data_IF_358893365966
#
_entry.id   IF_358893365966
#
_cell.length_a   1.000
_cell.length_b   1.000
_cell.length_c   1.000
_cell.angle_alpha   90.00
_cell.angle_beta   90.00
_cell.angle_gamma   90.00
#
_symmetry.space_group_name_H-M   'P 1'
#
loop_
_entity.id
_entity.type
_entity.pdbx_description
1 polymer ?
#
# COMPACT_ATOMS: atom_id res chain seq x y z
N UNK A 1 -31.35 18.13 17.88
CA UNK A 1 -31.41 17.36 16.60
C UNK A 1 -30.54 16.08 16.76
N UNK A 2 -30.80 15.19 15.95
CA UNK A 2 -30.02 14.12 15.87
C UNK A 2 -29.27 14.36 14.36
N UNK A 3 -27.93 14.01 14.39
CA UNK A 3 -27.20 14.65 13.31
C UNK A 3 -27.12 13.39 12.39
N UNK A 4 -27.17 13.11 11.24
CA UNK A 4 -27.40 12.20 9.97
C UNK A 4 -25.94 11.66 10.35
N UNK A 5 -25.77 10.31 10.66
CA UNK A 5 -24.49 9.88 10.66
C UNK A 5 -23.92 10.04 9.59
N UNK A 6 -24.35 10.15 8.24
CA UNK A 6 -23.77 9.90 6.58
C UNK A 6 -22.85 11.62 6.83
N UNK A 7 -23.73 12.57 7.32
CA UNK A 7 -23.46 13.60 7.20
C UNK A 7 -22.45 13.87 8.18
N UNK A 8 -22.37 13.23 9.33
CA UNK A 8 -20.78 13.18 10.49
C UNK A 8 -19.62 12.70 9.65
N UNK A 9 -20.07 11.36 9.26
CA UNK A 9 -18.69 10.42 8.29
C UNK A 9 -18.12 11.62 7.22
N UNK A 10 -18.90 12.11 5.93
CA UNK A 10 -18.61 13.06 5.08
C UNK A 10 -18.11 14.75 5.86
N UNK A 11 -17.95 14.92 6.89
CA UNK A 11 -17.37 16.02 7.89
C UNK A 11 -16.67 15.74 8.13
N UNK A 12 -16.09 14.47 8.35
CA UNK A 12 -14.86 13.65 8.93
C UNK A 12 -13.52 14.25 7.74
N UNK A 13 -14.09 14.50 6.46
CA UNK A 13 -13.16 14.03 5.24
C UNK A 13 -13.25 15.24 4.84
N UNK A 14 -13.54 16.87 5.96
CA UNK A 14 -12.93 17.97 5.55
C UNK A 14 -11.14 18.27 5.22
N UNK A 15 -10.70 19.12 4.97
CA UNK A 15 -10.16 19.73 4.46
C UNK A 15 -9.53 20.05 6.43
N UNK A 16 -8.86 19.36 7.34
CA UNK A 16 -8.55 19.71 8.50
C UNK A 16 -7.02 19.98 8.74
N UNK A 17 -6.31 20.94 9.42
CA UNK A 17 -4.89 20.90 9.55
C UNK A 17 -4.38 19.92 9.40
N UNK A 18 -4.88 18.60 10.35
CA UNK A 18 -4.04 17.47 10.12
C UNK A 18 -4.21 16.43 9.01
N UNK A 19 -2.82 16.70 8.51
CA UNK A 19 -2.79 15.58 6.82
C UNK A 19 -3.03 13.97 7.34
N UNK A 20 -3.83 13.58 8.64
CA UNK A 20 -3.39 12.13 8.70
C UNK A 20 -4.72 12.04 8.31
N UNK A 21 -5.94 12.43 8.19
CA UNK A 21 -7.40 12.36 7.85
C UNK A 21 -7.63 11.71 6.44
N UNK A 22 -6.49 11.58 5.60
CA UNK A 22 -6.74 11.10 4.14
C UNK A 22 -6.54 9.93 4.05
N UNK A 23 -5.57 9.18 4.73
CA UNK A 23 -5.49 7.71 4.93
C UNK A 23 -6.53 6.76 4.96
N UNK A 24 -6.57 5.76 3.92
CA UNK A 24 -7.62 4.85 4.17
C UNK A 24 -8.28 3.76 5.32
N UNK A 25 -6.98 3.88 6.90
CA UNK A 25 -7.48 3.57 7.73
C UNK A 25 -8.17 4.12 8.26
N UNK A 26 -8.32 5.57 8.34
CA UNK A 26 -8.96 6.79 9.35
C UNK A 26 -10.68 6.73 8.36
N UNK A 27 -10.61 6.59 7.38
CA UNK A 27 -12.17 6.20 7.09
C UNK A 27 -12.76 4.76 7.55
N UNK A 28 -11.89 3.24 7.27
CA UNK A 28 -13.17 2.93 8.61
C UNK A 28 -13.26 3.15 9.65
N UNK A 29 -12.13 3.61 10.50
CA UNK A 29 -12.31 4.38 11.60
C UNK A 29 -13.71 5.53 11.94
N UNK A 30 -13.36 6.28 10.77
CA UNK A 30 -14.41 7.33 10.83
C UNK A 30 -15.85 6.76 10.75
N UNK A 31 -15.95 5.18 9.81
CA UNK A 31 -16.97 4.82 9.26
C UNK A 31 -17.44 4.12 10.68
N UNK A 32 -16.57 3.58 11.61
CA UNK A 32 -17.12 2.92 12.64
C UNK A 32 -17.90 3.94 13.85
N UNK A 33 -17.32 4.62 13.88
CA UNK A 33 -17.59 6.07 15.05
C UNK A 33 -18.75 6.29 14.62
N UNK A 34 -18.81 6.88 13.42
CA UNK A 34 -20.21 7.23 12.74
C UNK A 34 -21.30 6.05 12.87
N UNK A 35 -21.38 4.85 12.39
CA UNK A 35 -21.82 3.45 12.30
C UNK A 35 -22.78 3.78 11.00
N UNK A 36 -21.63 4.39 10.05
CA UNK A 36 -22.13 4.07 8.61
C UNK A 36 -21.42 3.25 8.02
N UNK A 37 -21.71 2.69 7.11
CA UNK A 37 -21.01 1.42 6.51
C UNK A 37 -20.05 1.86 5.66
N UNK A 38 -19.15 1.70 5.65
CA UNK A 38 -17.38 2.04 4.86
C UNK A 38 -18.27 1.67 3.63
N UNK A 39 -17.73 2.94 2.25
CA UNK A 39 -18.10 2.49 1.12
C UNK A 39 -16.77 1.50 0.46
N UNK A 40 -17.12 0.24 0.11
CA UNK A 40 -16.22 -0.32 -0.77
C UNK A 40 -16.65 -0.71 -2.27
N UNK A 41 -15.37 -0.15 -2.70
CA UNK A 41 -15.73 -0.33 -4.40
C UNK A 41 -14.73 -1.46 -4.61
N UNK A 42 -15.16 -2.33 -5.66
CA UNK A 42 -14.72 -3.32 -6.13
C UNK A 42 -13.87 -2.84 -7.08
N UNK A 43 -12.80 -3.06 -7.14
CA UNK A 43 -11.99 -2.49 -8.03
C UNK A 43 -10.89 -3.76 -8.72
N UNK A 44 -11.49 -4.18 -10.19
CA UNK A 44 -11.09 -5.11 -11.08
C UNK A 44 -9.34 -5.14 -11.18
N UNK A 45 -8.47 -4.33 -10.88
CA UNK A 45 -7.02 -4.82 -10.46
C UNK A 45 -7.11 -5.18 -9.43
N UNK A 46 -7.63 -5.35 -8.35
CA UNK A 46 -7.29 -5.74 -7.19
C UNK A 46 -7.23 -7.72 -7.45
N UNK A 47 -8.01 -8.04 -8.08
CA UNK A 47 -8.21 -9.28 -8.55
C UNK A 47 -7.18 -10.13 -9.42
N UNK A 48 -7.19 -8.90 -10.28
CA UNK A 48 -5.48 -9.12 -11.52
C UNK A 48 -4.48 -8.91 -9.97
N UNK A 49 -4.35 -8.31 -9.53
CA UNK A 49 -3.23 -8.53 -8.92
C UNK A 49 -2.80 -9.71 -7.72
N UNK A 50 -4.10 -9.70 -6.91
CA UNK A 50 -4.11 -11.10 -6.22
C UNK A 50 -3.75 -12.68 -7.20
N UNK A 51 -4.42 -12.47 -8.33
CA UNK A 51 -3.92 -13.76 -9.26
C UNK A 51 -2.35 -13.72 -9.43
N UNK A 52 -1.63 -12.51 -9.99
CA UNK A 52 -0.17 -12.27 -10.04
C UNK A 52 0.16 -12.68 -8.72
N UNK A 53 0.44 -12.44 -7.54
CA UNK A 53 0.70 -12.81 -6.27
C UNK A 53 0.71 -14.11 -5.96
N UNK A 54 -0.74 -14.64 -6.30
CA UNK A 54 -0.66 -16.05 -6.26
C UNK A 54 -0.27 -17.16 -7.23
N UNK A 55 0.80 -16.53 -8.68
CA UNK A 55 1.03 -17.07 -9.04
C UNK A 55 2.14 -17.89 -9.00
N UNK A 56 3.10 -19.01 -9.87
CA UNK A 56 4.01 -19.66 -9.22
C UNK A 56 5.29 -18.83 -9.76
N UNK A 57 4.96 -17.85 -10.45
CA UNK A 57 5.90 -16.81 -10.53
C UNK A 57 5.71 -15.16 -10.39
N UNK A 58 5.77 -15.52 -9.21
CA UNK A 58 4.78 -13.81 -9.01
C UNK A 58 5.98 -12.70 -9.02
N UNK A 59 5.58 -11.79 -9.32
CA UNK A 59 6.19 -10.20 -9.73
C UNK A 59 6.12 -9.03 -8.92
N UNK A 60 7.36 -8.37 -8.66
CA UNK A 60 7.09 -7.00 -8.11
C UNK A 60 6.42 -6.16 -9.26
N UNK A 61 5.10 -5.45 -7.93
CA UNK A 61 4.23 -4.52 -7.96
C UNK A 61 4.11 -3.45 -7.95
N UNK A 62 4.59 -1.96 -9.30
CA UNK A 62 4.48 -0.77 -8.74
C UNK A 62 3.35 -0.28 -8.67
N UNK A 63 2.78 0.24 -7.98
CA UNK A 63 1.42 0.83 -7.98
C UNK A 63 1.27 2.63 -7.79
N UNK A 64 1.59 3.02 -8.96
CA UNK A 64 1.86 4.45 -9.42
C UNK A 64 0.52 5.32 -9.95
N UNK A 65 0.86 6.28 -9.61
CA UNK A 65 -0.37 7.65 -9.84
C UNK A 65 -0.38 9.20 -9.13
N UNK A 66 -1.51 9.47 -9.13
CA UNK A 66 -1.46 10.95 -8.08
C UNK A 66 -2.09 10.41 -6.72
N UNK A 67 -2.00 11.74 -5.42
CA UNK A 67 -2.57 11.06 -4.79
C UNK A 67 -4.19 11.31 -4.84
N UNK A 68 -5.00 10.17 -3.83
CA UNK A 68 -6.02 9.94 -4.12
C UNK A 68 -6.61 8.61 -4.92
N UNK A 69 -6.05 8.25 -6.14
CA UNK A 69 -6.13 6.82 -6.93
C UNK A 69 -6.01 5.98 -6.19
N UNK A 70 -6.28 5.70 -5.00
CA UNK A 70 -6.37 4.78 -4.23
C UNK A 70 -5.30 3.19 -4.07
N UNK A 71 -4.35 3.82 -4.20
CA UNK A 71 -3.23 2.77 -4.24
C UNK A 71 -2.78 2.11 -3.04
N UNK A 72 -3.09 2.90 -2.17
CA UNK A 72 -3.23 2.34 -0.71
C UNK A 72 -4.54 1.49 -0.51
N UNK A 73 -5.44 1.48 -0.68
CA UNK A 73 -6.58 1.20 -0.60
C UNK A 73 -6.58 -0.08 -1.28
N UNK A 74 -6.53 -0.25 -2.59
CA UNK A 74 -6.23 -1.75 -3.70
C UNK A 74 -4.60 -2.31 -3.00
N UNK A 75 -3.55 -1.80 -2.31
CA UNK A 75 -2.97 -2.16 -2.00
C UNK A 75 -3.32 -3.59 -0.25
N UNK A 76 -4.11 -2.73 -0.18
CA UNK A 76 -4.53 -2.81 1.62
C UNK A 76 -5.38 -4.29 1.29
N UNK A 77 -6.53 -4.25 -0.01
CA UNK A 77 -7.55 -4.91 -0.22
C UNK A 77 -6.86 -6.55 -0.65
N UNK A 78 -5.76 -6.49 -1.54
CA UNK A 78 -4.51 -6.94 -1.72
C UNK A 78 -4.25 -8.13 -0.59
N UNK A 79 -3.78 -7.38 0.44
CA UNK A 79 -3.27 -7.67 1.50
C UNK A 79 -4.34 -8.78 2.01
N UNK A 80 -5.18 -8.06 2.49
CA UNK A 80 -6.45 -8.35 3.30
C UNK A 80 -6.58 -9.89 2.33
N UNK A 81 -7.32 -9.77 1.80
CA UNK A 81 -7.32 -10.98 0.71
C UNK A 81 -5.93 -11.72 0.78
N UNK A 82 -5.05 -11.83 0.73
CA UNK A 82 -3.91 -12.97 0.82
C UNK A 82 -3.44 -13.39 1.93
N UNK A 83 -3.91 -12.56 3.02
CA UNK A 83 -3.60 -12.71 4.06
C UNK A 83 -5.08 -13.96 5.18
N UNK A 84 -6.35 -13.44 4.30
CA UNK A 84 -7.35 -14.01 5.33
C UNK A 84 -7.72 -13.50 6.19
N UNK A 85 -7.07 -12.00 6.83
CA UNK A 85 -7.34 -11.58 7.53
C UNK A 85 -7.11 -9.57 7.59
N UNK A 86 -8.46 -9.18 7.98
CA UNK A 86 -8.98 -7.49 7.31
C UNK A 86 -8.24 -6.41 8.49
N UNK A 87 -7.97 -7.37 9.37
CA UNK A 87 -6.85 -6.78 10.38
C UNK A 87 -5.24 -6.35 10.16
N UNK A 88 -5.07 -7.32 8.94
CA UNK A 88 -3.39 -6.90 8.92
C UNK A 88 -2.71 -5.77 9.03
N UNK A 89 -3.66 -4.84 8.05
CA UNK A 89 -3.18 -3.76 7.61
C UNK A 89 -3.10 -2.48 9.00
N UNK A 90 -1.63 -2.37 9.55
CA UNK A 90 -1.13 -1.56 11.09
C UNK A 90 -1.38 0.07 10.46
N UNK A 91 -1.53 0.64 10.88
CA UNK A 91 -1.61 2.22 10.55
C UNK A 91 -0.16 2.72 10.72
N UNK A 92 0.55 1.96 12.00
CA UNK A 92 2.00 2.25 12.34
C UNK A 92 3.18 1.64 11.64
N UNK A 93 2.80 0.43 10.68
CA UNK A 93 4.13 0.57 9.89
C UNK A 93 3.46 0.85 8.51
N UNK A 94 4.73 1.27 8.08
CA UNK A 94 5.19 1.89 6.67
C UNK A 94 5.43 0.17 5.54
N UNK A 95 6.09 -0.26 5.91
CA UNK A 95 6.53 -1.45 5.22
C UNK A 95 5.58 -2.53 6.11
N UNK A 96 4.60 -3.34 5.33
CA UNK A 96 4.57 -4.79 5.94
C UNK A 96 4.57 -5.68 5.45
N UNK A 97 5.02 -7.14 5.67
CA UNK A 97 5.25 -8.13 5.41
C UNK A 97 4.34 -9.12 6.09
N UNK A 98 3.58 -9.75 4.73
CA UNK A 98 2.67 -10.96 4.84
C UNK A 98 2.84 -12.31 5.67
N UNK A 99 2.29 -12.49 6.77
CA UNK A 99 2.41 -13.28 7.83
C UNK A 99 2.73 -14.70 7.59
N UNK A 100 2.38 -14.99 5.90
CA UNK A 100 2.44 -16.66 5.53
C UNK A 100 2.78 -16.24 3.64
N UNK A 101 3.96 -17.22 3.64
CA UNK A 101 4.30 -16.82 2.36
C UNK A 101 3.02 -17.24 1.13
N UNK A 102 3.31 -16.48 -0.04
CA UNK A 102 2.54 -16.60 -0.96
C UNK A 102 2.72 -18.45 -1.66
N UNK A 103 1.85 -18.91 -2.53
CA UNK A 103 1.67 -20.07 -3.17
C UNK A 103 3.45 -20.61 -3.94
N UNK A 104 4.11 -19.72 -4.10
CA UNK A 104 5.48 -19.63 -4.86
C UNK A 104 6.11 -20.15 -3.69
N UNK A 105 5.86 -20.05 -2.34
CA UNK A 105 6.90 -19.86 -1.01
C UNK A 105 7.45 -18.62 -0.98
N UNK A 106 7.41 -17.45 -1.71
CA UNK A 106 7.99 -16.46 -1.55
C UNK A 106 7.71 -15.68 -0.71
N UNK A 107 8.40 -14.71 0.23
CA UNK A 107 7.49 -13.20 0.98
C UNK A 107 7.22 -12.77 0.20
N UNK A 108 6.06 -11.45 0.98
CA UNK A 108 5.90 -10.44 0.35
C UNK A 108 5.36 -9.54 0.61
N UNK A 109 6.15 -8.38 0.69
CA UNK A 109 6.19 -6.95 1.40
C UNK A 109 5.73 -5.67 0.49
N UNK A 110 4.70 -5.74 1.30
CA UNK A 110 3.79 -4.23 1.08
C UNK A 110 4.23 -2.75 1.75
N UNK A 111 4.73 -1.87 1.04
CA UNK A 111 5.35 -0.83 1.17
C UNK A 111 4.05 0.26 0.76
N UNK A 112 3.59 0.67 1.59
CA UNK A 112 2.22 1.66 1.76
C UNK A 112 2.01 3.03 1.31
N UNK A 113 3.11 3.78 1.41
CA UNK A 113 3.58 4.86 0.61
C UNK A 113 4.90 4.77 0.51
N UNK A 114 6.03 4.89 -0.80
CA UNK A 114 7.25 5.11 -0.38
C UNK A 114 7.96 6.05 -0.16
N UNK A 115 7.09 7.43 -0.44
CA UNK A 115 7.38 8.82 -0.02
C UNK A 115 7.35 9.10 1.38
N UNK A 116 6.64 8.17 2.17
CA UNK A 116 6.77 8.44 3.77
C UNK A 116 7.80 7.70 4.44
N UNK A 117 8.59 6.61 3.67
CA UNK A 117 9.85 6.02 4.04
C UNK A 117 10.89 7.17 4.08
N UNK A 118 12.25 6.72 5.26
CA UNK A 118 13.27 8.07 5.44
C UNK A 118 14.56 7.69 4.68
N UNK A 119 15.11 8.14 4.19
CA UNK A 119 16.21 7.84 3.37
C UNK A 119 16.86 6.80 3.59
N UNK A 120 17.35 6.56 5.01
CA UNK A 120 18.06 5.38 5.65
C UNK A 120 17.76 4.04 5.35
N UNK A 121 15.93 4.18 5.05
CA UNK A 121 15.28 3.01 5.36
C UNK A 121 15.00 2.60 3.46
N UNK A 122 14.89 3.69 2.82
CA UNK A 122 14.63 3.67 1.28
C UNK A 122 16.16 2.76 0.93
N UNK A 123 17.32 3.70 1.58
CA UNK A 123 18.85 3.02 1.22
C UNK A 123 18.65 1.63 1.38
N UNK A 124 18.19 0.70 2.45
CA UNK A 124 18.04 -0.42 2.83
C UNK A 124 17.09 -1.09 2.37
N UNK A 125 16.07 -0.95 1.60
CA UNK A 125 15.64 -2.02 1.00
C UNK A 125 15.57 -1.81 -0.75
N UNK A 126 16.62 -0.87 -1.13
CA UNK A 126 16.70 -0.57 -2.34
C UNK A 126 17.22 -1.87 -2.95
N UNK A 127 18.57 -2.29 -2.82
CA UNK A 127 18.89 -3.49 -3.14
C UNK A 127 17.97 -4.65 -3.25
N UNK A 128 17.31 -5.43 -1.78
CA UNK A 128 15.87 -6.15 -1.91
C UNK A 128 14.98 -5.60 -3.34
N UNK A 129 14.33 -4.44 -3.41
CA UNK A 129 13.62 -4.15 -4.15
C UNK A 129 14.46 -4.58 -5.48
N UNK A 130 15.77 -4.32 -6.51
CA UNK A 130 16.49 -4.46 -7.41
C UNK A 130 16.41 -5.92 -7.24
N UNK A 131 16.98 -6.65 -6.51
CA UNK A 131 17.08 -8.19 -6.62
C UNK A 131 15.92 -8.68 -7.47
N UNK A 132 14.49 -7.93 -6.53
CA UNK A 132 13.55 -8.67 -6.76
C UNK A 132 12.98 -8.19 -8.58
N UNK A 133 13.02 -7.17 -8.83
CA UNK A 133 12.93 -6.90 -10.43
C UNK A 133 13.99 -7.31 -11.64
N UNK A 134 15.18 -7.92 -11.30
CA UNK A 134 15.77 -8.79 -11.60
C UNK A 134 15.35 -10.15 -11.49
N UNK A 135 14.87 -10.73 -10.65
CA UNK A 135 14.33 -12.03 -10.51
C UNK A 135 15.58 -12.99 -9.70
N UNK A 136 16.42 -12.09 -9.10
CA UNK A 136 17.82 -12.82 -8.06
C UNK A 136 16.98 -12.79 -6.50
N UNK A 137 16.00 -12.54 -6.04
CA UNK A 137 15.26 -12.48 -4.65
C UNK A 137 14.37 -13.60 -4.29
N UNK A 138 14.04 -13.90 -3.15
CA UNK A 138 12.89 -14.98 -2.83
C UNK A 138 11.79 -13.96 -2.55
N UNK A 139 12.13 -12.74 -2.36
CA UNK A 139 10.91 -11.90 -1.85
C UNK A 139 10.14 -11.39 -2.97
N UNK A 140 9.09 -10.70 -3.11
CA UNK A 140 8.12 -9.66 -4.04
C UNK A 140 7.59 -8.68 -3.27
N UNK A 141 7.88 -7.51 -3.86
CA UNK A 141 7.38 -6.49 -3.58
C UNK A 141 5.98 -5.83 -3.95
N UNK A 142 4.97 -5.20 -3.22
CA UNK A 142 4.20 -4.37 -3.64
C UNK A 142 4.00 -2.98 -3.26
N UNK A 143 4.35 -1.98 -4.16
CA UNK A 143 5.24 -1.02 -3.80
C UNK A 143 4.03 0.61 -4.21
N UNK A 144 3.02 1.42 -3.19
CA UNK A 144 2.41 1.97 -3.64
C UNK A 144 3.69 3.16 -3.68
N UNK A 145 3.53 4.13 -4.61
CA UNK A 145 4.23 5.57 -4.82
C UNK A 145 3.48 6.83 -5.57
N UNK A 146 3.97 7.59 -5.64
CA UNK A 146 3.69 8.72 -6.67
C UNK A 146 4.41 8.71 -7.67
N UNK A 147 4.35 9.00 -9.30
CA UNK A 147 5.10 9.17 -10.29
C UNK A 147 5.94 9.69 -10.04
N UNK A 148 6.36 11.08 -9.30
CA UNK A 148 7.14 12.17 -9.26
C UNK A 148 8.33 11.61 -8.59
N UNK A 149 7.81 10.56 -6.94
CA UNK A 149 8.67 9.97 -6.24
C UNK A 149 9.54 8.71 -6.86
N UNK A 150 8.47 7.66 -7.48
CA UNK A 150 9.03 6.40 -8.19
C UNK A 150 10.55 7.27 -8.78
N UNK A 151 10.05 8.08 -10.12
CA UNK A 151 11.19 8.30 -10.93
C UNK A 151 12.65 8.85 -9.79
N UNK A 152 12.49 9.42 -8.90
CA UNK A 152 13.34 10.32 -8.08
C UNK A 152 14.52 9.49 -7.04
N UNK A 153 13.19 8.17 -6.85
CA UNK A 153 13.71 7.38 -5.96
C UNK A 153 14.85 6.59 -6.64
N UNK A 154 14.51 6.37 -8.15
CA UNK A 154 15.47 5.20 -8.98
C UNK A 154 16.64 5.97 -9.57
N UNK A 155 16.75 7.55 -9.35
CA UNK A 155 17.22 8.09 -10.25
C UNK A 155 18.29 8.34 -9.65
N UNK A 156 18.26 8.58 -7.96
CA UNK A 156 19.35 8.88 -7.11
C UNK A 156 19.54 7.90 -6.54
N UNK A 157 19.38 7.09 -6.48
CA UNK A 157 20.33 5.24 -6.45
C UNK A 157 20.89 5.06 -7.40
N UNK A 158 20.22 4.62 -8.41
CA UNK A 158 21.01 4.53 -10.32
C UNK A 158 22.26 5.31 -10.08
N UNK A 159 22.42 6.41 -10.01
CA UNK A 159 23.38 7.19 -9.97
C UNK A 159 24.61 6.96 -8.75
N UNK A 160 24.13 6.07 -7.73
CA UNK A 160 25.21 6.20 -6.47
C UNK A 160 25.60 4.58 -7.28
N UNK A 161 25.65 3.80 -8.10
CA UNK A 161 26.13 2.27 -8.35
C UNK A 161 26.91 3.02 -9.61
N UNK A 162 26.90 3.87 -10.11
CA UNK A 162 28.14 4.06 -11.19
C UNK A 162 29.19 4.80 -10.76
N UNK A 163 29.56 5.32 -9.65
CA UNK A 163 30.59 5.59 -9.07
C UNK A 163 31.48 4.91 -7.87
#
# INVERSE_FOLDING_TARGET
MTSNPLVDFLASYGPQASSNNLYDEFVVEAAKRTGCAALEVDQPLTAELIGLLQSATPKCVILTGTAGDGKTYTARKVAEALSGDARVWSNTQKIYTLPKPLPSGRSALFIKDLSEINEAEKNRIFPDIIATLTGESTDVFVICVNDGHLLKFFRDRGQAELH
#
